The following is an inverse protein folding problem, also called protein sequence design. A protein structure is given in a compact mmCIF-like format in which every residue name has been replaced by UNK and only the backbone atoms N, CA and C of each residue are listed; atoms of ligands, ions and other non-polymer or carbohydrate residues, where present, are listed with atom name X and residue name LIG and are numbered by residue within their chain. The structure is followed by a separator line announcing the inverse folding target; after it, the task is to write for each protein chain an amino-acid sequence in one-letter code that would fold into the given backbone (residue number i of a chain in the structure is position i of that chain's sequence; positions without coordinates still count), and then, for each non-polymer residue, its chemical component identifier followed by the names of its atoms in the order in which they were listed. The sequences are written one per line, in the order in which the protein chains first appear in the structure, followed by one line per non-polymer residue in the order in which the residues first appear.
data_IF_785724453468
#
_entry.id   IF_785724453468
#
_cell.length_a   1.000
_cell.length_b   1.000
_cell.length_c   1.000
_cell.angle_alpha   90.00
_cell.angle_beta   90.00
_cell.angle_gamma   90.00
#
_symmetry.space_group_name_H-M   'P 1'
#
loop_
_entity.id
_entity.type
_entity.pdbx_description
1 polymer ?
#
# COMPACT_ATOMS: atom_id res chain seq x y z
N UNK A 1 -45.60 34.75 40.78
CA UNK A 1 -44.38 35.25 40.32
C UNK A 1 -44.45 36.31 39.54
N UNK A 2 -43.11 37.09 40.36
CA UNK A 2 -42.82 38.76 40.24
C UNK A 2 -41.82 38.39 39.02
N UNK A 3 -42.46 39.70 38.07
CA UNK A 3 -41.67 39.95 36.46
C UNK A 3 -40.01 40.50 36.98
N UNK A 4 -39.80 40.83 38.44
CA UNK A 4 -38.65 41.39 38.26
C UNK A 4 -37.78 40.68 38.68
N UNK A 5 -37.80 39.38 39.39
CA UNK A 5 -36.74 38.41 39.68
C UNK A 5 -36.21 37.24 38.15
N UNK A 6 -36.84 37.68 37.03
CA UNK A 6 -36.48 36.77 36.03
C UNK A 6 -35.19 38.14 34.97
N UNK A 7 -35.11 39.53 35.31
CA UNK A 7 -34.35 40.14 34.29
C UNK A 7 -32.97 40.44 35.77
N UNK A 8 -33.15 39.76 36.79
CA UNK A 8 -31.71 40.40 37.78
C UNK A 8 -30.97 38.60 37.05
N UNK A 9 -31.65 37.72 36.66
CA UNK A 9 -30.50 36.57 36.52
C UNK A 9 -30.39 36.80 34.88
N UNK A 10 -31.14 37.56 34.03
CA UNK A 10 -30.52 37.38 32.37
C UNK A 10 -29.51 38.65 33.12
N UNK A 11 -29.06 39.58 33.85
CA UNK A 11 -27.86 40.85 33.42
C UNK A 11 -26.56 39.62 34.64
N UNK A 12 -26.95 39.29 35.41
CA UNK A 12 -26.18 38.43 36.11
C UNK A 12 -25.29 37.22 35.28
N UNK A 13 -25.85 36.84 34.05
CA UNK A 13 -25.51 35.61 33.30
C UNK A 13 -24.78 35.91 32.39
N UNK A 14 -25.08 37.51 31.65
CA UNK A 14 -24.21 38.11 30.80
C UNK A 14 -23.32 39.12 31.12
N UNK A 15 -23.04 39.27 32.14
CA UNK A 15 -21.74 40.01 33.05
C UNK A 15 -20.83 38.42 33.78
N UNK A 16 -20.95 37.24 34.14
CA UNK A 16 -20.18 35.91 34.26
C UNK A 16 -20.13 35.52 32.74
N UNK A 17 -20.79 35.58 31.76
CA UNK A 17 -20.23 35.43 30.02
C UNK A 17 -18.86 35.98 29.80
N UNK A 18 -19.38 37.63 30.01
CA UNK A 18 -18.17 38.76 29.66
C UNK A 18 -17.00 38.75 30.67
N UNK A 19 -16.95 38.47 31.78
CA UNK A 19 -15.74 37.84 32.70
C UNK A 19 -15.06 36.56 32.33
N UNK A 20 -15.86 35.87 31.56
CA UNK A 20 -15.13 34.62 31.23
C UNK A 20 -14.46 34.55 30.33
N UNK A 21 -14.85 35.79 28.93
CA UNK A 21 -14.44 35.97 27.23
C UNK A 21 -13.24 36.82 27.94
N UNK A 22 -13.18 38.15 28.83
CA UNK A 22 -12.39 38.77 29.04
C UNK A 22 -10.77 38.41 30.01
N UNK A 23 -11.01 36.44 30.42
CA UNK A 23 -9.82 36.10 31.27
C UNK A 23 -9.07 35.49 30.02
N UNK A 24 -9.49 35.24 28.93
CA UNK A 24 -9.32 34.12 27.92
C UNK A 24 -7.99 34.85 26.93
N UNK A 25 -7.49 35.97 26.88
CA UNK A 25 -6.77 37.14 26.22
C UNK A 25 -5.51 37.28 26.45
N UNK A 26 -5.13 36.93 28.01
CA UNK A 26 -3.68 37.45 28.69
C UNK A 26 -3.03 35.92 28.91
N UNK A 27 -3.54 34.30 28.35
CA UNK A 27 -2.36 33.36 28.20
C UNK A 27 -1.81 33.47 26.73
N UNK A 28 -1.23 34.25 26.13
CA UNK A 28 -0.02 34.01 24.59
C UNK A 28 1.10 34.45 25.35
N UNK A 29 1.41 32.83 25.79
CA UNK A 29 3.21 32.97 25.78
C UNK A 29 3.37 32.86 24.67
N UNK A 30 4.64 33.66 24.54
CA UNK A 30 5.53 34.15 23.17
C UNK A 30 6.74 32.81 23.50
N UNK A 31 5.96 32.44 22.78
CA UNK A 31 7.00 30.71 21.90
C UNK A 31 8.09 31.44 21.62
N UNK A 32 9.56 31.39 22.55
CA UNK A 32 10.60 31.30 21.96
C UNK A 32 11.37 31.12 21.02
N UNK A 33 11.17 31.42 19.73
CA UNK A 33 11.91 30.87 18.08
C UNK A 33 12.95 29.71 18.97
N UNK A 34 11.94 28.40 18.70
CA UNK A 34 12.92 27.47 18.33
C UNK A 34 14.38 27.63 17.36
N UNK A 35 15.39 26.91 17.70
CA UNK A 35 17.13 26.83 16.88
C UNK A 35 16.23 26.70 15.34
N UNK A 36 16.47 27.18 14.58
CA UNK A 36 16.56 26.81 13.02
C UNK A 36 16.92 25.33 12.96
N UNK A 37 16.18 24.52 12.88
CA UNK A 37 16.58 22.86 12.67
C UNK A 37 16.70 23.03 11.70
N UNK A 38 16.99 23.69 10.67
CA UNK A 38 17.50 23.59 8.81
C UNK A 38 18.97 23.56 8.95
N UNK A 39 19.48 25.10 10.09
CA UNK A 39 20.40 25.34 10.21
C UNK A 39 21.57 24.45 11.14
N UNK A 40 20.78 23.58 12.15
CA UNK A 40 21.48 22.72 13.08
C UNK A 40 22.01 21.35 11.92
N UNK A 41 20.74 20.90 11.27
CA UNK A 41 21.17 19.93 10.13
C UNK A 41 22.29 20.25 9.20
N UNK A 42 22.07 21.46 8.69
CA UNK A 42 23.40 21.91 7.38
C UNK A 42 24.98 21.86 8.38
N UNK A 43 24.96 22.10 9.63
CA UNK A 43 25.93 22.21 10.33
C UNK A 43 26.44 20.81 10.47
N UNK A 44 25.32 20.08 10.93
CA UNK A 44 25.82 18.57 11.05
C UNK A 44 26.15 17.53 9.80
N UNK A 45 25.70 18.14 8.59
CA UNK A 45 25.90 17.25 7.37
C UNK A 45 27.62 17.93 6.81
N UNK A 46 27.65 19.18 7.18
CA UNK A 46 29.05 20.04 6.55
C UNK A 46 30.20 19.42 7.36
N UNK A 47 29.93 18.84 8.64
CA UNK A 47 30.81 17.93 9.82
C UNK A 47 30.84 16.81 9.59
N UNK A 48 30.21 16.27 8.86
CA UNK A 48 30.27 14.84 8.39
C UNK A 48 31.23 14.54 7.37
N UNK A 49 30.70 15.40 6.53
CA UNK A 49 31.40 15.12 5.00
C UNK A 49 32.69 15.56 5.26
N UNK A 50 33.79 16.51 6.29
CA UNK A 50 34.75 17.15 6.28
C UNK A 50 34.95 15.67 7.00
N UNK A 51 34.76 15.10 7.73
CA UNK A 51 35.82 14.13 8.22
C UNK A 51 35.65 12.81 7.92
N UNK A 52 35.26 12.61 6.19
CA UNK A 52 35.07 11.18 5.55
C UNK A 52 37.24 11.47 4.99
N UNK A 53 37.81 10.41 5.30
CA UNK A 53 39.59 10.27 4.95
C UNK A 53 39.28 10.48 3.14
N UNK A 54 40.35 11.09 3.02
CA UNK A 54 40.45 10.94 1.69
C UNK A 54 41.25 9.66 1.39
N UNK A 55 40.48 9.13 0.10
CA UNK A 55 40.85 7.12 -0.27
C UNK A 55 42.18 7.93 -0.66
N UNK A 56 43.37 6.94 0.06
CA UNK A 56 44.97 6.61 -0.23
C UNK A 56 44.57 5.92 -1.92
N UNK A 57 46.13 6.66 -2.41
CA UNK A 57 46.05 5.71 -3.73
C UNK A 57 46.41 4.16 -3.03
N UNK A 58 45.31 3.98 -3.62
CA UNK A 58 45.33 1.96 -3.84
C UNK A 58 46.57 1.71 -5.12
N UNK A 59 47.53 0.98 -4.65
CA UNK A 59 48.74 -0.01 -5.23
C UNK A 59 47.93 -0.91 -5.88
N UNK A 60 48.30 -1.17 -7.32
CA UNK A 60 47.56 -1.80 -8.39
C UNK A 60 48.21 -3.24 -7.96
N UNK A 61 47.51 -4.27 -7.44
CA UNK A 61 48.10 -5.24 -7.15
C UNK A 61 47.90 -6.24 -8.44
N UNK A 62 48.54 -6.78 -8.98
CA UNK A 62 48.42 -7.95 -9.84
C UNK A 62 47.53 -8.34 -9.88
N UNK A 63 46.11 -9.10 -10.00
CA UNK A 63 45.17 -9.34 -9.78
C UNK A 63 46.04 -11.14 -10.49
N UNK A 64 45.77 -12.14 -10.22
CA UNK A 64 45.79 -13.98 -10.87
C UNK A 64 45.19 -13.49 -11.71
N UNK A 65 45.13 -14.28 -13.55
CA UNK A 65 44.72 -14.52 -14.50
C UNK A 65 42.83 -15.06 -13.53
N UNK A 66 41.75 -14.77 -13.96
CA UNK A 66 40.36 -14.44 -14.04
C UNK A 66 40.19 -16.39 -15.12
N UNK A 67 40.20 -17.01 -13.90
CA UNK A 67 39.68 -18.09 -14.84
C UNK A 67 38.54 -17.73 -14.87
N UNK A 68 37.35 -17.88 -15.86
CA UNK A 68 36.45 -17.76 -16.64
C UNK A 68 35.66 -18.38 -16.01
N UNK A 69 34.61 -18.43 -15.54
CA UNK A 69 33.72 -19.24 -15.11
C UNK A 69 33.04 -19.88 -16.14
N UNK A 70 33.10 -21.10 -16.25
CA UNK A 70 32.26 -22.12 -17.64
C UNK A 70 30.32 -21.73 -16.97
N UNK A 71 30.02 -20.57 -17.61
CA UNK A 71 28.56 -20.32 -17.54
C UNK A 71 28.42 -21.36 -17.68
N UNK A 72 27.82 -22.62 -17.30
CA UNK A 72 26.76 -23.96 -17.05
C UNK A 72 25.48 -22.68 -17.64
N UNK A 73 25.09 -22.83 -18.56
CA UNK A 73 23.80 -22.00 -18.96
C UNK A 73 22.63 -23.25 -17.65
N UNK A 74 22.01 -22.59 -17.37
CA UNK A 74 21.08 -23.34 -15.83
C UNK A 74 19.85 -22.97 -17.12
N UNK A 75 19.15 -24.63 -17.12
CA UNK A 75 18.36 -24.61 -18.17
C UNK A 75 16.99 -23.99 -16.61
N UNK A 76 16.11 -22.75 -17.14
CA UNK A 76 15.02 -21.97 -16.29
C UNK A 76 14.22 -23.15 -16.87
N UNK A 77 14.33 -23.69 -15.32
CA UNK A 77 12.82 -24.73 -15.15
C UNK A 77 11.91 -24.00 -16.07
N UNK A 78 10.49 -23.90 -16.67
CA UNK A 78 9.42 -23.49 -17.42
C UNK A 78 8.65 -24.03 -15.52
N UNK A 79 8.17 -22.38 -15.00
CA UNK A 79 7.57 -22.73 -13.62
C UNK A 79 6.18 -23.01 -13.74
N UNK A 80 5.72 -24.66 -13.81
CA UNK A 80 4.37 -24.88 -14.36
C UNK A 80 3.29 -23.99 -13.80
N UNK A 81 2.08 -23.55 -14.50
CA UNK A 81 1.63 -22.39 -13.70
C UNK A 81 0.53 -23.84 -12.62
N UNK A 82 0.66 -23.77 -11.20
CA UNK A 82 0.25 -24.77 -10.21
C UNK A 82 -1.78 -24.97 -11.14
N UNK A 83 -1.98 -26.06 -11.06
CA UNK A 83 -3.27 -26.69 -11.50
C UNK A 83 -4.24 -26.83 -9.87
N UNK A 84 -5.50 -25.56 -10.32
CA UNK A 84 -6.08 -25.79 -9.02
C UNK A 84 -6.80 -26.91 -8.44
N UNK A 85 -6.87 -27.35 -7.62
CA UNK A 85 -7.70 -28.46 -6.97
C UNK A 85 -9.18 -28.27 -6.60
N UNK A 86 -9.74 -26.75 -6.30
CA UNK A 86 -10.99 -27.00 -6.32
C UNK A 86 -11.21 -25.04 -7.15
N UNK A 87 -12.46 -24.82 -7.61
CA UNK A 87 -12.68 -23.37 -8.19
C UNK A 87 -14.09 -22.86 -7.59
N UNK A 88 -14.59 -21.61 -6.81
CA UNK A 88 -15.88 -21.07 -6.79
C UNK A 88 -16.13 -19.61 -6.90
N UNK A 89 -17.10 -19.15 -7.01
CA UNK A 89 -17.47 -18.01 -7.03
C UNK A 89 -17.71 -17.31 -5.82
N UNK A 90 -17.00 -16.10 -5.21
CA UNK A 90 -18.39 -15.32 -4.30
C UNK A 90 -18.08 -13.64 -4.71
N UNK A 91 -19.53 -13.04 -4.90
CA UNK A 91 -19.80 -12.00 -5.72
C UNK A 91 -19.06 -12.05 -6.76
N UNK A 92 -18.43 -11.36 -7.27
CA UNK A 92 -17.62 -10.69 -8.61
C UNK A 92 -16.28 -11.45 -8.28
N UNK A 93 -16.12 -12.58 -7.33
CA UNK A 93 -14.72 -12.55 -7.38
C UNK A 93 -14.38 -14.39 -7.82
N UNK A 94 -13.77 -14.66 -8.48
CA UNK A 94 -13.20 -15.70 -9.20
C UNK A 94 -12.26 -16.27 -8.65
N UNK A 95 -12.73 -17.64 -7.75
CA UNK A 95 -11.29 -18.03 -6.82
C UNK A 95 -10.88 -19.24 -6.97
N UNK A 96 -9.80 -19.39 -7.18
CA UNK A 96 -9.28 -21.47 -7.52
C UNK A 96 -8.35 -21.08 -6.20
N UNK A 97 -8.79 -22.35 -5.47
CA UNK A 97 -7.74 -22.88 -4.50
C UNK A 97 -6.68 -24.05 -4.98
N UNK A 98 -5.94 -23.83 -4.35
CA UNK A 98 -4.49 -24.93 -4.85
C UNK A 98 -3.92 -26.08 -4.01
N UNK A 99 -3.31 -27.06 -3.92
CA UNK A 99 -2.92 -27.73 -3.15
C UNK A 99 -1.95 -27.12 -1.62
N UNK A 100 -2.33 -27.61 -0.43
CA UNK A 100 -1.83 -26.63 0.41
C UNK A 100 -2.76 -25.43 1.07
N UNK A 101 -3.96 -25.10 0.37
CA UNK A 101 -5.16 -24.20 1.11
C UNK A 101 -5.63 -25.00 1.81
N UNK A 102 -5.99 -24.05 3.29
CA UNK A 102 -6.88 -24.38 4.30
C UNK A 102 -8.27 -24.12 4.23
N UNK A 103 -9.01 -24.81 5.61
CA UNK A 103 -10.04 -23.90 5.58
C UNK A 103 -10.51 -22.75 6.48
N UNK A 104 -9.51 -22.46 6.93
CA UNK A 104 -9.24 -21.14 7.36
C UNK A 104 -9.69 -19.92 5.70
N UNK A 105 -8.41 -20.43 5.11
CA UNK A 105 -8.42 -19.24 3.43
C UNK A 105 -9.81 -19.65 3.05
N UNK A 106 -10.58 -20.59 3.08
CA UNK A 106 -11.56 -20.92 2.71
C UNK A 106 -12.70 -19.90 3.03
N UNK A 107 -13.01 -20.06 4.47
CA UNK A 107 -13.40 -19.23 5.32
C UNK A 107 -13.27 -17.78 4.75
N UNK A 108 -12.11 -16.96 4.48
CA UNK A 108 -11.89 -15.79 3.92
C UNK A 108 -12.21 -15.39 2.71
N UNK A 109 -12.26 -16.19 1.77
CA UNK A 109 -12.76 -15.84 0.68
C UNK A 109 -14.29 -16.31 0.63
N UNK A 110 -15.05 -17.15 1.39
CA UNK A 110 -16.54 -16.88 1.27
C UNK A 110 -16.71 -16.10 1.83
N UNK A 111 -16.26 -15.22 2.53
CA UNK A 111 -16.66 -13.62 3.38
C UNK A 111 -16.33 -12.74 2.78
N UNK A 112 -15.29 -12.62 1.37
CA UNK A 112 -14.95 -11.71 0.99
C UNK A 112 -15.80 -10.64 0.11
N UNK A 113 -15.45 -9.67 0.65
CA UNK A 113 -16.21 -8.72 -0.23
C UNK A 113 -15.98 -8.24 -1.57
N UNK A 114 -17.29 -7.90 -2.54
CA UNK A 114 -16.62 -7.19 -3.94
C UNK A 114 -15.91 -5.61 -3.33
N UNK A 115 -14.62 -5.36 -4.32
CA UNK A 115 -14.63 -4.04 -3.90
C UNK A 115 -15.49 -2.69 -4.34
N UNK A 116 -15.54 -1.75 -3.19
CA UNK A 116 -16.27 -0.71 -3.52
C UNK A 116 -15.49 0.62 -3.28
N UNK A 117 -15.02 0.70 -4.05
CA UNK A 117 -14.17 2.21 -4.39
C UNK A 117 -14.65 3.63 -3.82
N UNK A 118 -15.75 3.79 -4.27
CA UNK A 118 -16.43 4.31 -3.42
C UNK A 118 -16.46 5.09 -2.12
N UNK A 119 -15.97 3.82 -1.12
CA UNK A 119 -16.80 3.56 0.35
C UNK A 119 -15.29 3.93 0.90
N UNK A 120 -14.20 3.88 -0.13
CA UNK A 120 -12.69 3.54 0.57
C UNK A 120 -11.50 4.94 0.12
N UNK A 121 -11.98 5.60 0.72
CA UNK A 121 -10.85 7.40 0.18
C UNK A 121 -10.30 7.05 1.18
N UNK A 122 -9.94 6.47 2.28
CA UNK A 122 -8.48 6.57 3.23
C UNK A 122 -8.77 4.81 3.26
N UNK A 123 -7.44 4.97 3.14
CA UNK A 123 -6.99 3.09 3.07
C UNK A 123 -4.97 3.24 2.92
N UNK A 124 -4.34 2.92 3.58
CA UNK A 124 -4.55 1.71 5.24
C UNK A 124 -4.52 2.50 6.34
N UNK A 125 -4.35 1.65 7.39
CA UNK A 125 -3.75 2.28 8.86
C UNK A 125 -4.99 3.48 9.56
N UNK A 126 -6.10 3.33 8.89
CA UNK A 126 -7.42 4.15 9.20
C UNK A 126 -8.66 3.75 9.05
N UNK A 127 -9.39 3.77 10.34
CA UNK A 127 -10.40 3.45 10.77
C UNK A 127 -11.48 3.91 9.82
N UNK A 128 -12.28 3.13 8.99
CA UNK A 128 -13.30 3.19 7.97
C UNK A 128 -14.57 3.00 8.47
N UNK A 129 -15.47 4.56 9.41
CA UNK A 129 -16.67 4.16 9.65
C UNK A 129 -18.23 3.89 9.21
N UNK A 130 -17.75 4.28 7.12
CA UNK A 130 -18.40 3.56 6.56
C UNK A 130 -18.87 2.60 6.21
N UNK A 131 -17.83 1.65 6.40
CA UNK A 131 -18.12 0.43 6.31
C UNK A 131 -17.22 -0.70 7.68
N UNK A 132 -17.43 -0.02 8.50
CA UNK A 132 -17.63 -0.56 10.11
C UNK A 132 -15.97 -1.26 9.71
N UNK A 133 -14.83 -0.87 9.07
CA UNK A 133 -13.96 -1.38 9.32
C UNK A 133 -12.88 -0.30 10.42
N UNK A 134 -11.71 -1.43 11.31
CA UNK A 134 -11.06 -1.21 12.02
C UNK A 134 -9.49 -1.08 11.60
N UNK A 135 -8.36 -0.07 11.81
CA UNK A 135 -7.21 -0.28 10.82
C UNK A 135 -6.57 -1.34 11.81
N UNK A 136 -7.21 -1.81 13.28
CA UNK A 136 -6.58 -3.39 13.87
C UNK A 136 -6.50 -4.27 12.90
N UNK A 137 -7.76 -4.60 11.87
CA UNK A 137 -8.11 -5.52 11.00
C UNK A 137 -7.81 -5.42 9.88
N UNK A 138 -6.46 -4.47 9.53
CA UNK A 138 -5.99 -4.02 8.12
C UNK A 138 -4.67 -4.23 8.09
N UNK A 139 -3.86 -3.51 7.60
CA UNK A 139 -2.82 -3.55 6.55
C UNK A 139 -1.93 -2.19 7.22
N UNK A 140 -0.57 -2.56 7.28
CA UNK A 140 0.43 -1.57 6.75
C UNK A 140 0.66 -1.00 5.37
N UNK A 141 0.32 -0.02 5.02
CA UNK A 141 1.30 0.34 4.23
C UNK A 141 2.74 0.93 4.19
N UNK A 142 3.58 0.16 3.66
CA UNK A 142 5.35 1.01 3.00
C UNK A 142 4.36 1.92 3.01
N UNK A 143 5.40 2.92 3.48
CA UNK A 143 5.07 4.32 3.36
C UNK A 143 5.79 5.21 2.00
N UNK A 144 6.39 3.81 1.15
CA UNK A 144 7.00 4.93 -0.26
C UNK A 144 6.49 3.60 -1.57
N UNK A 145 5.43 4.24 -2.33
CA UNK A 145 5.44 3.50 -3.67
C UNK A 145 7.28 3.12 -3.62
N UNK A 146 7.21 1.97 -4.63
CA UNK A 146 8.77 1.76 -4.66
C UNK A 146 8.70 1.31 -6.32
N UNK A 147 9.21 1.88 -7.19
CA UNK A 147 9.45 1.71 -8.11
C UNK A 147 10.47 0.44 -7.96
N UNK A 148 9.55 -0.57 -9.18
CA UNK A 148 10.19 -1.89 -9.46
C UNK A 148 11.69 -2.03 -10.32
N UNK A 149 12.52 -2.74 -9.73
CA UNK A 149 13.46 -2.73 -10.59
C UNK A 149 14.08 -1.60 -11.83
N UNK A 150 15.21 -2.14 -12.76
CA UNK A 150 15.00 -1.39 -13.70
C UNK A 150 13.94 -2.15 -14.67
N UNK A 151 13.30 -0.90 -15.40
CA UNK A 151 12.23 -1.06 -16.26
C UNK A 151 12.76 -2.05 -17.35
N UNK A 152 11.59 -3.11 -17.47
CA UNK A 152 11.56 -4.26 -18.21
C UNK A 152 12.71 -5.44 -18.47
N UNK A 153 13.12 -5.51 -16.85
CA UNK A 153 13.62 -6.84 -16.30
C UNK A 153 12.85 -7.52 -15.27
N UNK A 154 13.13 -9.25 -15.83
CA UNK A 154 12.55 -9.85 -14.37
C UNK A 154 13.58 -9.61 -13.34
N UNK A 155 12.80 -9.68 -11.98
CA UNK A 155 13.63 -9.30 -10.84
C UNK A 155 12.92 -10.23 -9.52
N UNK A 156 14.10 -10.55 -8.11
CA UNK A 156 13.64 -10.69 -7.48
C UNK A 156 12.54 -9.57 -6.76
N UNK A 157 11.40 -10.54 -5.93
CA UNK A 157 10.63 -10.03 -5.51
C UNK A 157 9.94 -10.64 -4.21
N UNK A 158 10.67 -10.39 -3.51
CA UNK A 158 10.51 -10.82 -1.76
C UNK A 158 9.00 -10.17 -1.47
N UNK A 159 8.82 -11.21 -0.73
CA UNK A 159 7.52 -11.00 -0.20
C UNK A 159 7.39 -11.86 1.18
N UNK A 160 7.70 -10.84 2.18
CA UNK A 160 8.12 -11.38 3.74
C UNK A 160 7.44 -11.95 4.45
N UNK A 161 7.25 -13.21 5.12
CA UNK A 161 6.76 -13.63 5.81
C UNK A 161 5.69 -13.38 6.74
N UNK A 162 4.36 -13.30 6.73
CA UNK A 162 3.58 -12.35 7.58
C UNK A 162 3.45 -11.56 6.90
N UNK A 163 3.79 -11.15 5.65
CA UNK A 163 3.73 -9.53 4.82
C UNK A 163 3.00 -10.18 3.38
N UNK A 164 3.06 -8.76 2.76
CA UNK A 164 2.11 -8.84 1.86
C UNK A 164 3.25 -7.98 0.49
N UNK A 165 3.00 -8.31 -0.81
CA UNK A 165 3.17 -7.07 -1.69
C UNK A 165 2.28 -6.62 -2.14
N UNK A 166 1.52 -5.39 -2.97
CA UNK A 166 0.86 -5.00 -3.65
C UNK A 166 1.85 -4.56 -5.24
N UNK A 167 0.83 -4.64 -6.03
CA UNK A 167 1.60 -4.13 -7.27
C UNK A 167 0.42 -3.38 -8.05
N UNK A 168 0.78 -2.45 -8.82
CA UNK A 168 -0.13 -1.72 -9.49
C UNK A 168 0.57 -1.11 -10.75
N UNK A 169 0.08 -1.59 -11.90
CA UNK A 169 0.83 -1.76 -13.28
C UNK A 169 0.85 -2.73 -13.99
N UNK A 170 1.39 -3.24 -15.20
CA UNK A 170 1.34 -4.87 -15.58
C UNK A 170 2.56 -5.04 -15.30
N UNK A 171 2.18 -6.49 -15.55
CA UNK A 171 3.56 -7.05 -14.77
C UNK A 171 2.62 -8.92 -14.98
N UNK A 172 4.37 -9.59 -14.91
CA UNK A 172 3.98 -11.22 -15.07
C UNK A 172 5.01 -11.82 -13.85
N UNK A 173 4.41 -12.62 -13.16
CA UNK A 173 4.70 -13.36 -11.82
C UNK A 173 4.49 -14.83 -12.35
N UNK A 174 5.41 -15.47 -13.20
CA UNK A 174 5.78 -17.04 -13.25
C UNK A 174 5.15 -17.67 -12.58
N UNK A 175 3.73 -18.65 -12.58
CA UNK A 175 3.55 -19.45 -11.58
C UNK A 175 2.26 -18.68 -10.99
N UNK A 176 1.78 -17.62 -10.63
CA UNK A 176 1.12 -16.96 -10.20
C UNK A 176 -0.37 -16.26 -11.08
N UNK A 177 0.22 -15.25 -12.15
CA UNK A 177 -0.41 -14.75 -12.66
C UNK A 177 0.51 -13.29 -13.68
N UNK A 178 -0.47 -12.99 -14.61
CA UNK A 178 -0.55 -11.76 -16.09
C UNK A 178 -1.10 -11.08 -16.07
N UNK A 179 -0.83 -10.03 -16.57
CA UNK A 179 -2.01 -8.62 -16.79
C UNK A 179 -1.00 -7.66 -17.15
N UNK A 180 -1.71 -7.14 -18.41
CA UNK A 180 -1.26 -6.19 -19.24
C UNK A 180 -2.14 -5.31 -20.11
N UNK A 181 -2.01 -3.92 -19.37
CA UNK A 181 -3.20 -3.20 -19.61
C UNK A 181 -3.53 -2.89 -21.14
N UNK A 182 -2.41 -2.99 -22.01
CA UNK A 182 -2.95 -3.17 -23.53
C UNK A 182 -4.22 -3.87 -24.30
N UNK A 183 -3.94 -5.18 -23.87
CA UNK A 183 -5.17 -6.44 -23.98
C UNK A 183 -6.16 -6.41 -23.88
N UNK A 184 -6.80 -5.20 -22.96
CA UNK A 184 -8.18 -4.91 -22.20
C UNK A 184 -8.54 -3.77 -21.95
N UNK A 185 -7.80 -2.90 -21.63
CA UNK A 185 -7.94 -1.11 -21.52
C UNK A 185 -8.52 -1.14 -19.60
N UNK A 186 -7.72 -2.17 -19.23
CA UNK A 186 -8.21 -2.21 -17.61
C UNK A 186 -6.78 -1.66 -16.91
N UNK A 187 -6.77 -1.24 -15.97
CA UNK A 187 -6.06 -1.49 -15.04
C UNK A 187 -5.52 -2.44 -14.14
N UNK A 188 -4.18 -2.67 -14.05
CA UNK A 188 -3.59 -4.48 -13.46
C UNK A 188 -3.24 -4.31 -12.28
N UNK A 189 -3.63 -4.30 -11.51
CA UNK A 189 -3.04 -4.83 -9.46
C UNK A 189 -3.54 -6.10 -9.03
N UNK A 190 -2.42 -6.79 -8.53
CA UNK A 190 -2.26 -7.60 -8.14
C UNK A 190 -1.55 -7.98 -6.33
N UNK A 191 -2.43 -7.76 -5.25
CA UNK A 191 -2.03 -8.29 -3.95
C UNK A 191 -1.48 -9.41 -3.77
N UNK A 192 -0.63 -9.90 -3.38
CA UNK A 192 0.49 -11.63 -2.92
C UNK A 192 0.48 -10.92 -1.49
N UNK A 193 0.08 -12.07 -0.46
CA UNK A 193 -0.26 -12.21 0.84
C UNK A 193 0.38 -13.47 0.98
N UNK A 194 1.78 -13.24 1.71
CA UNK A 194 2.75 -14.44 2.30
C UNK A 194 2.16 -14.75 3.64
N UNK A 195 1.32 -15.96 3.72
CA UNK A 195 0.69 -16.83 5.54
C UNK A 195 1.59 -17.66 6.06
N UNK A 196 2.95 -17.78 5.33
CA UNK A 196 3.81 -18.37 5.61
C UNK A 196 4.76 -17.95 6.49
N UNK A 197 5.54 -18.62 7.27
CA UNK A 197 6.64 -18.18 8.08
C UNK A 197 7.83 -18.35 7.43
N UNK A 198 8.03 -18.72 6.34
CA UNK A 198 9.24 -18.31 5.42
C UNK A 198 9.13 -16.95 4.17
N UNK A 199 10.36 -16.41 4.30
CA UNK A 199 10.40 -15.31 3.25
C UNK A 199 9.93 -16.17 1.37
N UNK A 200 9.19 -15.22 1.07
CA UNK A 200 8.43 -15.80 -0.89
C UNK A 200 9.65 -14.94 -1.11
N UNK A 201 10.63 -15.80 -2.22
CA UNK A 201 11.20 -15.25 -3.38
C UNK A 201 10.66 -15.60 -4.09
N UNK A 202 9.99 -14.42 -5.14
CA UNK A 202 9.68 -14.77 -6.46
C UNK A 202 10.13 -13.84 -7.53
N UNK A 203 9.67 -14.64 -8.54
CA UNK A 203 10.48 -13.37 -9.87
C UNK A 203 9.76 -12.98 -10.33
N UNK A 204 9.64 -11.82 -10.94
CA UNK A 204 8.76 -10.78 -10.92
C UNK A 204 8.93 -9.93 -12.28
N UNK A 205 8.10 -9.39 -13.08
CA UNK A 205 8.60 -8.19 -14.06
C UNK A 205 6.76 -7.37 -14.10
N UNK A 206 7.44 -6.17 -14.01
CA UNK A 206 6.60 -5.01 -13.36
C UNK A 206 6.65 -3.82 -14.36
N UNK A 207 5.89 -3.51 -15.06
CA UNK A 207 6.07 -2.35 -16.11
C UNK A 207 4.88 -1.01 -15.64
N UNK A 208 5.45 0.09 -15.83
CA UNK A 208 4.36 1.60 -15.66
C UNK A 208 3.63 1.15 -14.35
N UNK A 209 4.59 1.07 -13.64
CA UNK A 209 4.08 0.91 -12.20
C UNK A 209 4.67 0.83 -11.05
N UNK A 210 4.47 0.56 -9.98
CA UNK A 210 5.13 0.75 -8.61
C UNK A 210 4.67 -0.68 -7.81
N UNK A 211 5.21 -0.92 -6.59
CA UNK A 211 5.11 -1.65 -5.70
C UNK A 211 4.72 -1.18 -4.16
N UNK A 212 4.41 -1.79 -3.21
CA UNK A 212 3.77 -1.59 -1.71
C UNK A 212 4.20 -2.89 -1.11
N UNK A 213 5.41 -2.62 -0.08
CA UNK A 213 5.53 -3.74 0.67
C UNK A 213 4.59 -3.37 1.78
N UNK A 214 4.25 -4.30 2.41
CA UNK A 214 3.22 -4.13 3.86
C UNK A 214 3.38 -5.30 5.36
N UNK A 215 3.06 -5.24 6.28
CA UNK A 215 2.44 -6.35 7.13
C UNK A 215 1.01 -6.33 7.24
N UNK A 216 -0.05 -7.41 7.63
CA UNK A 216 -0.79 -7.51 7.67
C UNK A 216 -0.69 -7.77 9.13
N UNK A 217 -1.65 -7.20 10.45
CA UNK A 217 -1.24 -7.55 11.70
C UNK A 217 -2.64 -9.06 12.21
N UNK A 218 -3.68 -8.57 12.02
CA UNK A 218 -4.60 -9.97 12.02
C UNK A 218 -4.94 -11.10 11.21
N UNK A 219 -4.56 -12.24 10.67
CA UNK A 219 -4.84 -13.43 10.12
C UNK A 219 -6.33 -13.57 10.05
N UNK A 220 -6.68 -13.38 11.57
CA UNK A 220 -8.21 -14.05 11.82
C UNK A 220 -9.55 -13.41 10.64
N UNK A 221 -8.91 -12.21 10.23
CA UNK A 221 -9.69 -10.93 9.61
C UNK A 221 -8.77 -10.47 8.48
N UNK A 222 -8.14 -11.51 7.70
CA UNK A 222 -7.35 -11.42 6.51
C UNK A 222 -8.24 -10.79 5.43
N UNK A 223 -9.66 -10.88 5.46
CA UNK A 223 -10.31 -10.70 4.03
C UNK A 223 -11.15 -9.46 4.72
N UNK A 224 -11.09 -8.78 5.33
CA UNK A 224 -11.46 -6.62 5.37
C UNK A 224 -10.31 -6.28 5.15
N UNK A 225 -8.90 -6.59 5.18
CA UNK A 225 -7.59 -5.91 4.42
C UNK A 225 -7.70 -6.24 2.97
N UNK A 226 -7.97 -7.20 3.07
CA UNK A 226 -8.11 -7.85 1.08
C UNK A 226 -9.17 -6.85 0.63
N UNK A 227 -10.45 -6.83 1.42
CA UNK A 227 -11.52 -5.82 1.13
C UNK A 227 -11.26 -4.60 1.09
N UNK A 228 -10.65 -3.88 1.96
CA UNK A 228 -9.87 -2.10 1.51
C UNK A 228 -9.34 -2.13 0.74
N UNK A 229 -8.06 -3.16 0.76
CA UNK A 229 -6.98 -2.91 -0.19
C UNK A 229 -7.36 -2.83 -1.59
N UNK A 230 -7.93 -3.82 -2.01
CA UNK A 230 -8.67 -4.07 -3.72
C UNK A 230 -9.47 -2.89 -3.51
N UNK A 231 -10.33 -2.29 -2.70
CA UNK A 231 -11.20 -1.28 -2.99
C UNK A 231 -10.33 0.33 -3.33
N UNK A 232 -9.85 0.38 -2.23
CA UNK A 232 -8.51 1.51 -2.18
C UNK A 232 -7.75 1.74 -3.34
N UNK A 233 -6.91 0.36 -3.75
CA UNK A 233 -6.35 0.66 -5.04
C UNK A 233 -7.31 0.93 -6.43
N UNK A 234 -8.21 -0.25 -6.54
CA UNK A 234 -9.21 0.51 -7.32
C UNK A 234 -9.74 1.80 -7.71
N UNK A 235 -10.10 2.29 -6.15
CA UNK A 235 -10.48 3.58 -6.34
C UNK A 235 -9.73 4.48 -6.78
N UNK A 236 -8.18 4.34 -6.43
CA UNK A 236 -6.99 5.11 -7.06
C UNK A 236 -6.66 5.08 -8.50
N UNK A 237 -7.22 3.50 -9.38
CA UNK A 237 -6.81 3.13 -10.78
C UNK A 237 -8.06 3.78 -11.28
N UNK A 238 -9.82 3.72 -10.81
CA UNK A 238 -10.56 4.36 -11.44
C UNK A 238 -10.70 5.98 -11.27
N UNK A 239 -9.89 6.49 -10.56
CA UNK A 239 -9.85 7.87 -10.52
C UNK A 239 -10.84 8.74 -9.31
N UNK A 240 -11.43 7.60 -8.48
CA UNK A 240 -12.24 8.25 -7.28
C UNK A 240 -11.35 9.04 -6.48
N UNK A 241 -11.83 10.05 -6.05
CA UNK A 241 -11.12 11.03 -5.13
C UNK A 241 -10.97 10.04 -3.92
N UNK A 242 -9.48 9.87 -3.82
CA UNK A 242 -8.59 9.16 -2.09
C UNK A 242 -7.83 10.50 -1.55
N UNK A 243 -7.44 9.79 -0.73
CA UNK A 243 -6.74 10.81 0.71
C UNK A 243 -5.52 9.74 0.26
N UNK A 244 -4.26 10.70 -0.17
CA UNK A 244 -2.83 10.53 0.15
C UNK A 244 -2.29 10.64 1.29
N UNK A 245 -1.03 10.31 1.49
CA UNK A 245 -0.23 11.01 2.93
C UNK A 245 -0.20 12.51 3.50
N UNK A 246 -0.93 12.98 4.04
CA UNK A 246 -1.14 14.36 4.67
C UNK A 246 -2.93 14.88 4.12
N UNK A 247 -2.49 15.94 3.48
CA UNK A 247 -3.37 17.08 3.28
C UNK A 247 -3.54 16.56 1.91
N UNK A 248 -3.10 16.06 0.80
CA UNK A 248 -2.84 16.14 -0.55
C UNK A 248 -4.21 14.85 -0.68
N UNK A 249 -4.68 15.25 -1.90
CA UNK A 249 -6.30 14.63 -2.35
C UNK A 249 -5.15 13.88 -3.70
N UNK A 250 -5.68 12.79 -3.81
CA UNK A 250 -4.89 11.73 -4.76
C UNK A 250 -6.40 11.99 -5.73
N UNK A 251 -6.20 12.15 -7.63
CA UNK A 251 -7.09 11.78 -8.60
C UNK A 251 -7.93 13.50 -8.45
N UNK A 252 -7.52 14.10 -8.19
CA UNK A 252 -7.78 15.81 -8.16
C UNK A 252 -8.68 15.93 -9.95
N UNK A 253 -9.59 16.13 -10.05
CA UNK A 253 -9.66 16.76 -11.27
C UNK A 253 -8.92 17.59 -11.95
N UNK A 254 -8.37 17.08 -13.23
CA UNK A 254 -7.35 17.64 -13.97
C UNK A 254 -6.09 17.16 -13.74
N UNK A 255 -5.78 16.49 -12.97
CA UNK A 255 -4.52 15.73 -12.30
C UNK A 255 -4.41 14.77 -12.59
N UNK A 256 -3.12 13.95 -12.45
CA UNK A 256 -2.32 12.35 -13.50
C UNK A 256 -2.99 11.79 -12.34
N UNK A 257 -3.97 10.94 -12.79
CA UNK A 257 -4.54 9.69 -11.70
C UNK A 257 -3.45 8.80 -11.45
N UNK A 258 -3.68 8.47 -9.96
CA UNK A 258 -2.64 7.94 -8.49
C UNK A 258 -2.48 6.51 -9.50
N UNK A 259 -3.11 5.86 -10.12
CA UNK A 259 -3.21 4.59 -10.77
C UNK A 259 -2.12 4.12 -11.64
N UNK A 260 -0.93 3.97 -11.31
CA UNK A 260 0.36 3.29 -12.49
C UNK A 260 -0.22 3.16 -13.29
N UNK A 261 -0.57 2.00 -14.39
CA UNK A 261 -0.91 2.30 -15.64
C UNK A 261 -2.02 2.60 -16.17
N UNK A 262 -2.88 2.95 -15.60
CA UNK A 262 -4.00 3.88 -15.77
C UNK A 262 -3.72 5.58 -15.39
N UNK A 263 -2.35 5.84 -15.19
CA UNK A 263 -2.10 7.28 -15.00
C UNK A 263 -2.12 8.18 -16.14
N UNK A 264 -3.46 8.24 -16.49
CA UNK A 264 -4.02 9.21 -17.37
C UNK A 264 -4.99 10.16 -16.51
N UNK A 265 -5.89 11.06 -17.33
CA UNK A 265 -6.23 12.27 -16.58
C UNK A 265 -7.44 11.78 -16.07
N UNK A 266 -8.21 10.21 -16.74
CA UNK A 266 -9.92 10.02 -16.48
C UNK A 266 -9.60 9.03 -15.67
N UNK A 267 -8.25 8.41 -15.48
CA UNK A 267 -7.96 6.63 -14.87
C UNK A 267 -8.22 6.13 -15.71
N UNK A 268 -8.30 4.36 -15.57
CA UNK A 268 -8.99 3.66 -16.31
C UNK A 268 -10.56 3.46 -16.02
N UNK A 269 -10.99 2.81 -17.09
CA UNK A 269 -12.90 2.36 -17.30
C UNK A 269 -13.01 1.01 -16.20
N UNK A 270 -12.09 0.34 -15.77
CA UNK A 270 -11.62 -1.04 -15.04
C UNK A 270 -10.20 -1.54 -14.68
N UNK A 271 -10.94 -2.18 -13.71
CA UNK A 271 -9.09 -2.61 -12.78
C UNK A 271 -9.70 -4.14 -12.87
N UNK A 272 -8.43 -5.02 -13.68
CA UNK A 272 -8.49 -6.54 -12.81
C UNK A 272 -7.55 -6.15 -11.59
N UNK A 273 -8.05 -6.93 -10.57
CA UNK A 273 -7.77 -6.94 -9.45
C UNK A 273 -7.65 -8.69 -9.01
N UNK A 274 -6.12 -8.72 -8.56
CA UNK A 274 -5.70 -9.89 -8.17
C UNK A 274 -5.50 -10.45 -7.04
N UNK A 275 -5.87 -11.41 -5.76
CA UNK A 275 -5.47 -11.88 -4.94
C UNK A 275 -4.78 -13.17 -5.16
N UNK A 276 -3.30 -13.03 -4.77
CA UNK A 276 -2.44 -14.39 -4.70
C UNK A 276 -2.29 -14.58 -3.09
N UNK A 277 -2.93 -15.78 -2.44
CA UNK A 277 -1.91 -16.16 -0.68
C UNK A 277 -1.16 -16.90 -1.13
N UNK A 278 0.46 -17.04 -0.51
CA UNK A 278 1.65 -17.64 -0.71
C UNK A 278 1.71 -18.35 0.75
N UNK A 279 2.25 -19.52 0.67
CA UNK A 279 3.00 -19.66 1.94
C UNK A 279 4.94 -20.31 1.23
N UNK A 280 5.85 -19.06 1.44
CA UNK A 280 6.56 -19.13 0.66
C UNK A 280 6.57 -18.78 -0.55
N UNK A 281 7.13 -20.08 -1.60
CA UNK A 281 7.01 -19.78 -3.26
C UNK A 281 5.78 -20.47 -3.55
N UNK A 282 4.86 -21.43 -3.03
CA UNK A 282 3.80 -21.94 -3.25
C UNK A 282 2.83 -21.20 -3.05
N UNK A 283 2.21 -21.13 -4.39
CA UNK A 283 0.60 -20.14 -4.35
C UNK A 283 -0.58 -21.85 -3.63
N UNK A 284 -1.02 -20.44 -2.90
CA UNK A 284 -2.64 -21.44 -1.67
C UNK A 284 -3.92 -21.14 -2.59
N UNK A 285 -3.84 -20.11 -2.90
CA UNK A 285 -5.32 -19.31 -3.58
C UNK A 285 -4.98 -18.19 -4.26
N UNK A 286 -5.89 -18.17 -5.05
CA UNK A 286 -5.95 -17.03 -6.26
C UNK A 286 -6.97 -16.11 -6.53
N UNK A 287 -7.51 -15.03 -6.26
CA UNK A 287 -8.69 -14.73 -6.49
C UNK A 287 -8.73 -13.33 -7.89
N UNK A 288 -10.38 -13.54 -8.62
CA UNK A 288 -9.78 -12.60 -9.43
C UNK A 288 -10.52 -11.70 -9.38
N UNK A 289 -11.23 -10.86 -9.61
CA UNK A 289 -12.26 -9.92 -9.76
C UNK A 289 -12.10 -8.33 -10.80
N UNK A 290 -12.96 -8.10 -11.29
CA UNK A 290 -12.78 -7.00 -12.01
C UNK A 290 -13.96 -5.70 -11.64
N UNK A 291 -12.66 -4.20 -11.13
CA UNK A 291 -13.65 -3.30 -10.49
C UNK A 291 -14.14 -1.85 -11.98
N UNK A 292 -15.34 -1.62 -11.36
CA UNK A 292 -15.43 -0.35 -12.43
C UNK A 292 -16.06 0.60 -12.07
#
# INVERSE_FOLDING_TARGET
MSPKEGAMKKILVTLVLMGLLLSACNAVKVVEPTPDLEATVQVMVKEALASQPTPGPQLAQNAPPFLTPEVSEAVEAESEVPVAVSETTQGKWEVSFFEGSTDQMRGWFSSLKDPNPAQWPDFPNVDNPTVSFKAADGLEYGLDESVFMEQNEFGQMPVQARGYRLISGDYNIPGIDVCEAESEKAGCAIAIFNVGEVTADLKAWVRQGFTVPGRYWNGDTLQLAMWGLSSHVSANMLNYATNGAGVDTLNQPGRTNAGANCSVVDGCQKVRFVIAITSGNQLLVKAVTFVE
#
